data_IF_381404421120
#
_entry.id   IF_381404421120
#
_cell.length_a   1.000
_cell.length_b   1.000
_cell.length_c   1.000
_cell.angle_alpha   90.00
_cell.angle_beta   90.00
_cell.angle_gamma   90.00
#
_symmetry.space_group_name_H-M   'P 1'
#
loop_
_entity.id
_entity.type
_entity.pdbx_description
1 polymer ?
#
# COMPACT_ATOMS: atom_id res chain seq x y z
N UNK A 1 -26.41 -23.53 -23.92
CA UNK A 1 -25.98 -22.13 -23.61
C UNK A 1 -25.79 -22.57 -22.21
N UNK A 2 -24.53 -22.43 -21.52
CA UNK A 2 -24.43 -22.02 -19.73
C UNK A 2 -24.66 -20.97 -19.77
N UNK A 3 -25.48 -20.84 -19.18
CA UNK A 3 -25.50 -19.18 -18.46
C UNK A 3 -24.44 -18.59 -17.21
N UNK A 4 -23.63 -18.55 -17.61
CA UNK A 4 -22.43 -17.73 -17.53
C UNK A 4 -22.35 -16.41 -16.50
N UNK A 5 -23.44 -15.96 -15.89
CA UNK A 5 -23.98 -14.27 -15.65
C UNK A 5 -24.28 -14.14 -13.98
N UNK A 6 -24.36 -15.23 -13.27
CA UNK A 6 -24.89 -15.23 -11.69
C UNK A 6 -23.94 -15.05 -10.75
N UNK A 7 -22.78 -15.66 -11.31
CA UNK A 7 -22.36 -15.78 -9.90
C UNK A 7 -21.56 -14.52 -9.44
N UNK A 8 -21.10 -13.64 -9.78
CA UNK A 8 -20.58 -12.29 -9.68
C UNK A 8 -21.43 -11.19 -9.03
N UNK A 9 -22.34 -11.30 -9.02
CA UNK A 9 -23.18 -10.48 -8.03
C UNK A 9 -23.30 -10.90 -6.68
N UNK A 10 -22.45 -12.16 -6.15
CA UNK A 10 -23.12 -12.38 -5.16
C UNK A 10 -22.04 -11.79 -4.18
N UNK A 11 -20.56 -11.59 -4.43
CA UNK A 11 -19.94 -10.61 -3.85
C UNK A 11 -19.50 -9.26 -3.86
N UNK A 12 -20.68 -8.75 -4.47
CA UNK A 12 -20.77 -7.10 -4.49
C UNK A 12 -20.99 -6.38 -2.81
N UNK A 13 -21.66 -7.31 -2.01
CA UNK A 13 -21.75 -6.80 -0.49
C UNK A 13 -20.39 -7.24 0.15
N UNK A 14 -20.08 -6.28 0.67
CA UNK A 14 -18.40 -6.32 1.42
C UNK A 14 -18.97 -7.83 2.59
N UNK A 15 -19.62 -7.56 3.40
CA UNK A 15 -19.81 -8.22 4.29
C UNK A 15 -19.74 -9.22 4.25
N UNK A 16 -20.96 -9.64 3.35
CA UNK A 16 -20.83 -10.69 2.78
C UNK A 16 -19.29 -11.56 1.77
N UNK A 17 -18.73 -11.11 1.30
CA UNK A 17 -17.35 -10.95 1.24
C UNK A 17 -16.49 -11.66 2.48
N UNK A 18 -16.58 -10.57 3.38
CA UNK A 18 -15.56 -10.80 4.56
C UNK A 18 -16.01 -12.03 5.43
N UNK A 19 -17.39 -12.62 5.70
CA UNK A 19 -17.77 -13.93 5.92
C UNK A 19 -17.51 -14.78 4.94
N UNK A 20 -17.76 -14.58 3.79
CA UNK A 20 -17.08 -16.20 3.11
C UNK A 20 -15.70 -15.89 2.84
N UNK A 21 -14.88 -15.04 2.88
CA UNK A 21 -13.28 -14.90 2.86
C UNK A 21 -13.11 -16.09 3.97
N UNK A 22 -13.32 -15.66 5.34
CA UNK A 22 -13.05 -16.14 6.71
C UNK A 22 -12.82 -17.47 6.93
N UNK A 23 -14.16 -18.00 6.07
CA UNK A 23 -14.56 -19.23 5.82
C UNK A 23 -14.00 -20.03 4.52
N UNK A 24 -13.17 -19.66 3.78
CA UNK A 24 -12.09 -19.88 2.87
C UNK A 24 -12.83 -20.19 1.87
N UNK A 25 -14.15 -19.83 1.30
CA UNK A 25 -14.77 -20.35 0.11
C UNK A 25 -14.47 -19.81 -1.35
N UNK A 26 -13.69 -20.89 -1.51
CA UNK A 26 -12.83 -20.50 -2.93
C UNK A 26 -13.39 -19.68 -4.02
N UNK A 27 -15.13 -19.50 -3.96
CA UNK A 27 -15.71 -18.19 -4.98
C UNK A 27 -15.00 -17.48 -4.13
N UNK A 28 -15.35 -17.05 -3.00
CA UNK A 28 -15.19 -15.56 -3.21
C UNK A 28 -13.42 -15.36 -2.66
N UNK A 29 -12.67 -16.13 -2.55
CA UNK A 29 -10.88 -15.96 -3.11
C UNK A 29 -10.72 -15.31 -4.21
N UNK A 30 -11.44 -16.24 -5.61
CA UNK A 30 -11.34 -15.89 -6.31
C UNK A 30 -12.07 -14.74 -7.22
N UNK A 31 -13.22 -14.22 -6.83
CA UNK A 31 -13.86 -13.10 -6.78
C UNK A 31 -12.95 -12.12 -6.28
N UNK A 32 -12.06 -11.54 -4.91
CA UNK A 32 -11.51 -10.92 -4.82
C UNK A 32 -9.75 -10.81 -5.11
N UNK A 33 -9.00 -12.02 -5.72
CA UNK A 33 -7.97 -11.80 -6.10
C UNK A 33 -8.02 -11.55 -7.46
N UNK A 34 -8.74 -11.51 -8.40
CA UNK A 34 -9.28 -10.83 -9.58
C UNK A 34 -9.45 -9.81 -9.70
N UNK A 35 -10.18 -9.20 -8.50
CA UNK A 35 -10.20 -7.70 -8.14
C UNK A 35 -9.14 -6.64 -8.21
N UNK A 36 -8.13 -7.93 -7.03
CA UNK A 36 -6.89 -6.97 -6.43
C UNK A 36 -5.76 -7.15 -7.80
N UNK A 37 -5.86 -8.05 -8.78
CA UNK A 37 -4.62 -8.40 -9.93
C UNK A 37 -4.63 -7.50 -10.73
N UNK A 38 -5.27 -6.51 -11.52
CA UNK A 38 -4.30 -5.20 -11.73
C UNK A 38 -4.12 -4.50 -10.98
N UNK A 39 -4.53 -3.93 -10.19
CA UNK A 39 -3.64 -2.94 -9.08
C UNK A 39 -2.28 -3.61 -8.71
N UNK A 40 -2.30 -5.04 -8.51
CA UNK A 40 -1.12 -5.56 -8.43
C UNK A 40 0.03 -5.68 -8.79
N UNK A 41 -0.75 -5.91 -10.66
CA UNK A 41 0.07 -6.08 -12.22
C UNK A 41 1.25 -4.11 -12.08
N UNK A 42 -0.17 -3.28 -12.50
CA UNK A 42 0.34 -2.24 -12.16
C UNK A 42 1.30 -1.91 -10.92
N UNK A 43 1.13 -1.92 -10.15
CA UNK A 43 2.00 -1.83 -9.09
C UNK A 43 3.73 -2.39 -9.44
N UNK A 44 3.81 -3.30 -9.50
CA UNK A 44 4.77 -4.41 -10.06
C UNK A 44 5.43 -3.85 -11.29
N UNK A 45 4.72 -3.57 -12.38
CA UNK A 45 5.62 -2.83 -13.73
C UNK A 45 5.87 -1.30 -12.91
N UNK A 46 5.21 -0.74 -12.07
CA UNK A 46 6.03 0.51 -11.62
C UNK A 46 7.32 0.74 -11.23
N UNK A 47 7.55 -0.95 -10.08
CA UNK A 47 8.58 -1.47 -9.45
C UNK A 47 9.74 -1.66 -10.06
N UNK A 48 9.21 -1.74 -11.37
CA UNK A 48 10.45 -2.62 -12.53
C UNK A 48 10.52 -3.82 -11.97
N UNK A 49 9.71 -4.50 -11.31
CA UNK A 49 9.64 -6.04 -10.82
C UNK A 49 9.80 -7.35 -11.83
N UNK A 50 10.18 -8.61 -11.73
CA UNK A 50 9.36 -9.15 -13.01
C UNK A 50 8.02 -9.78 -12.47
N UNK A 51 7.18 -10.04 -13.40
CA UNK A 51 5.90 -10.56 -12.74
C UNK A 51 5.45 -12.24 -12.60
N UNK A 52 6.63 -12.47 -12.83
CA UNK A 52 6.41 -14.23 -11.70
C UNK A 52 6.08 -13.94 -10.51
N UNK A 53 6.54 -13.02 -9.53
CA UNK A 53 6.50 -12.59 -8.32
C UNK A 53 4.72 -12.30 -7.94
N UNK A 54 3.71 -11.93 -8.76
CA UNK A 54 2.77 -11.92 -8.69
C UNK A 54 1.74 -12.47 -7.97
N UNK A 55 2.08 -13.79 -8.51
CA UNK A 55 1.06 -14.88 -7.88
C UNK A 55 1.56 -15.28 -6.64
N UNK A 56 2.09 -15.71 -6.24
CA UNK A 56 2.79 -15.86 -4.69
C UNK A 56 2.84 -14.62 -3.72
N UNK A 57 2.75 -13.27 -4.11
CA UNK A 57 3.26 -12.21 -3.24
C UNK A 57 1.06 -12.28 -3.21
N UNK A 58 -0.07 -12.18 -4.32
CA UNK A 58 -1.14 -12.68 -4.10
C UNK A 58 -1.55 -13.52 -3.30
N UNK A 59 -1.11 -14.60 -3.13
CA UNK A 59 -1.11 -15.72 -2.51
C UNK A 59 -0.98 -15.65 -0.89
N UNK A 60 0.04 -15.29 -0.97
CA UNK A 60 0.66 -14.64 0.51
C UNK A 60 -0.30 -13.63 1.48
N UNK A 61 -0.52 -12.58 0.30
CA UNK A 61 -1.09 -11.45 0.57
C UNK A 61 -2.84 -12.10 1.13
N UNK A 62 -3.31 -12.60 0.29
CA UNK A 62 -4.46 -13.65 0.86
C UNK A 62 -4.79 -14.08 1.92
N UNK A 63 -3.49 -14.92 2.04
CA UNK A 63 -3.43 -16.05 3.63
C UNK A 63 -3.34 -14.74 4.64
N UNK A 64 -2.35 -13.69 4.43
CA UNK A 64 -2.44 -12.68 5.44
C UNK A 64 -3.66 -12.13 5.96
N UNK A 65 -4.53 -11.50 4.37
CA UNK A 65 -5.74 -11.17 4.51
C UNK A 65 -6.62 -11.97 5.55
N UNK A 66 -7.21 -12.77 5.22
CA UNK A 66 -7.73 -14.14 5.68
C UNK A 66 -7.51 -14.21 7.03
N UNK A 67 -6.30 -14.38 7.67
CA UNK A 67 -5.66 -14.43 8.93
C UNK A 67 -6.67 -13.38 9.99
N UNK A 68 -6.38 -11.78 9.19
CA UNK A 68 -6.23 -10.70 9.65
C UNK A 68 -8.21 -10.36 10.10
N UNK A 69 -9.22 -11.08 9.24
CA UNK A 69 -10.24 -11.35 9.02
C UNK A 69 -10.61 -12.23 10.57
N UNK A 70 -10.13 -13.59 10.26
CA UNK A 70 -10.28 -14.52 11.42
C UNK A 70 -9.99 -13.85 12.88
N UNK A 71 -8.86 -12.79 13.12
CA UNK A 71 -8.65 -12.70 14.44
C UNK A 71 -9.65 -11.54 14.79
N UNK A 72 -10.04 -11.18 13.84
CA UNK A 72 -11.14 -9.69 13.73
C UNK A 72 -10.20 -8.44 14.20
N UNK A 73 -8.63 -8.60 13.44
CA UNK A 73 -8.29 -7.70 13.41
C UNK A 73 -8.34 -6.61 11.81
N UNK A 74 -9.01 -7.16 11.32
CA UNK A 74 -9.49 -6.22 10.37
C UNK A 74 -10.90 -5.38 10.42
N UNK A 75 -10.82 -4.31 10.07
CA UNK A 75 -12.05 -3.54 9.89
C UNK A 75 -12.79 -2.39 8.83
N UNK A 76 -13.57 -3.17 8.38
CA UNK A 76 -14.28 -2.97 7.12
C UNK A 76 -14.89 -1.40 7.10
N UNK A 77 -14.99 -0.92 7.91
CA UNK A 77 -15.39 0.64 8.10
C UNK A 77 -14.25 1.25 7.68
N UNK A 78 -13.06 1.05 7.99
CA UNK A 78 -11.93 1.72 7.46
C UNK A 78 -11.04 1.51 6.34
N UNK A 79 -11.75 0.73 5.70
CA UNK A 79 -11.19 0.34 4.09
C UNK A 79 -11.51 -0.92 3.73
N UNK A 80 -12.49 -0.78 1.83
CA UNK A 80 -12.75 -1.85 1.82
C UNK A 80 -12.08 -3.27 1.24
N UNK A 81 -12.44 -4.41 1.22
CA UNK A 81 -12.00 -5.59 1.48
C UNK A 81 -10.55 -6.02 0.08
N UNK A 82 -10.96 -4.96 -1.00
CA UNK A 82 -9.83 -5.24 -2.10
C UNK A 82 -8.93 -3.95 -2.00
N UNK A 83 -8.82 -3.34 -1.53
CA UNK A 83 -8.06 -1.89 -0.92
C UNK A 83 -7.08 -2.37 0.27
N UNK A 84 -8.00 -3.02 1.15
CA UNK A 84 -6.92 -3.87 2.03
C UNK A 84 -5.55 -4.55 1.65
N UNK A 85 -6.38 -5.75 0.75
CA UNK A 85 -5.91 -6.54 0.33
C UNK A 85 -4.58 -5.69 -0.93
N UNK A 86 -4.95 -5.14 -1.71
CA UNK A 86 -4.20 -4.83 -2.33
C UNK A 86 -2.70 -3.89 -1.42
N UNK A 87 -3.34 -3.00 -0.34
CA UNK A 87 -1.91 -3.01 0.33
C UNK A 87 -1.26 -3.66 1.17
N UNK A 88 -1.52 -4.79 1.22
CA UNK A 88 -0.92 -6.05 1.98
C UNK A 88 0.30 -6.45 0.82
N UNK A 89 -0.56 -6.87 -0.23
CA UNK A 89 0.33 -6.96 -1.47
C UNK A 89 1.61 -6.03 -1.95
N UNK A 90 1.17 -4.66 -2.28
CA UNK A 90 2.59 -3.82 -1.92
C UNK A 90 3.00 -3.52 -0.91
N UNK A 91 2.87 -4.01 0.55
CA UNK A 91 3.82 -4.10 1.55
C UNK A 91 4.67 -4.98 1.17
N UNK A 92 4.03 -6.46 0.72
CA UNK A 92 5.10 -7.86 0.34
C UNK A 92 5.98 -7.81 -0.71
N UNK A 93 5.43 -6.72 -1.73
CA UNK A 93 6.66 -6.68 -3.09
C UNK A 93 7.11 -5.74 -3.22
N UNK A 94 7.30 -4.82 -1.88
CA UNK A 94 8.38 -3.56 -1.42
C UNK A 94 9.15 -4.57 -0.19
N UNK A 95 9.10 -5.64 0.39
CA UNK A 95 9.59 -6.30 1.26
C UNK A 95 10.77 -7.01 -0.33
N UNK A 96 10.25 -7.67 -0.97
CA UNK A 96 10.89 -8.26 -2.12
C UNK A 96 11.62 -7.05 -2.39
N UNK A 97 11.47 -5.86 -3.07
CA UNK A 97 12.23 -5.05 -3.65
C UNK A 97 13.58 -4.94 -2.58
N UNK A 98 13.61 -4.69 -1.19
CA UNK A 98 14.44 -4.39 -0.11
C UNK A 98 15.37 -5.42 -0.01
N UNK A 99 15.04 -6.91 -0.46
CA UNK A 99 15.19 -8.30 -0.17
C UNK A 99 16.54 -8.17 -0.96
N UNK A 100 16.16 -7.90 -2.59
CA UNK A 100 16.91 -8.16 -3.74
C UNK A 100 17.97 -6.33 -3.33
N UNK A 101 17.52 -5.98 -3.17
CA UNK A 101 18.74 -4.32 -2.99
C UNK A 101 19.41 -4.79 -2.07
N UNK A 102 19.48 -5.28 -0.52
CA UNK A 102 19.82 -5.89 0.48
C UNK A 102 21.22 -6.55 -0.22
N UNK A 103 20.72 -7.03 -1.22
CA UNK A 103 22.41 -8.34 -2.24
C UNK A 103 22.67 -7.76 -3.29
N UNK A 104 22.45 -6.40 -3.81
CA UNK A 104 23.00 -5.18 -4.76
C UNK A 104 23.38 -3.78 -4.24
N UNK A 105 24.53 -3.71 -3.27
CA UNK A 105 24.71 -2.33 -2.62
C UNK A 105 25.75 -1.43 -3.92
N UNK A 106 25.32 -1.71 -5.42
CA UNK A 106 25.75 -0.98 -6.18
C UNK A 106 24.85 -0.60 -7.03
N UNK A 107 24.64 0.79 -7.49
CA UNK A 107 23.79 1.28 -8.48
C UNK A 107 22.20 1.90 -7.87
N UNK A 108 21.97 3.18 -7.18
CA UNK A 108 20.81 3.52 -6.76
C UNK A 108 20.48 4.48 -7.31
N UNK A 109 21.14 5.59 -8.51
CA UNK A 109 20.72 6.71 -8.83
C UNK A 109 19.90 6.71 -9.91
N UNK A 110 19.52 5.58 -11.19
CA UNK A 110 19.08 5.37 -12.17
C UNK A 110 17.90 5.47 -12.32
N UNK A 111 17.01 4.77 -11.29
CA UNK A 111 15.84 3.79 -11.11
C UNK A 111 14.80 5.17 -11.29
N UNK A 112 15.11 6.31 -11.18
CA UNK A 112 14.12 7.36 -10.52
C UNK A 112 13.54 8.19 -12.17
N UNK A 113 13.81 7.89 -13.29
CA UNK A 113 13.54 8.61 -14.61
C UNK A 113 13.18 8.01 -15.47
N UNK A 114 12.30 6.66 -15.60
CA UNK A 114 11.64 5.90 -16.45
C UNK A 114 10.33 5.61 -16.01
N UNK A 115 9.46 6.79 -16.86
CA UNK A 115 8.23 7.09 -16.53
C UNK A 115 7.32 7.38 -18.30
N UNK A 116 7.05 5.87 -18.64
CA UNK A 116 5.90 6.38 -20.58
C UNK A 116 4.42 6.00 -20.02
N UNK A 117 3.86 6.81 -19.67
CA UNK A 117 3.10 7.53 -20.70
C UNK A 117 1.47 6.77 -20.33
N UNK A 118 0.84 6.58 -19.13
CA UNK A 118 -0.85 6.86 -19.89
C UNK A 118 -1.19 8.35 -19.21
N UNK A 119 -1.54 9.07 -20.10
CA UNK A 119 -1.02 10.67 -20.48
C UNK A 119 -2.83 11.34 -19.38
N UNK A 120 -3.40 10.33 -18.89
CA UNK A 120 -5.05 10.95 -18.04
C UNK A 120 -4.62 10.88 -16.64
N UNK A 121 -4.11 9.14 -16.26
CA UNK A 121 -3.80 8.71 -15.61
C UNK A 121 -2.63 9.14 -14.68
N UNK A 122 -1.44 9.92 -15.72
CA UNK A 122 -0.44 10.81 -15.06
C UNK A 122 -0.30 12.04 -14.58
N UNK A 123 -1.50 12.73 -15.50
CA UNK A 123 -1.96 14.25 -15.10
C UNK A 123 -3.03 13.92 -13.67
N UNK A 124 -3.66 13.41 -13.16
CA UNK A 124 -4.06 13.10 -11.58
C UNK A 124 -3.06 12.63 -11.06
N UNK A 125 -2.34 11.80 -10.97
CA UNK A 125 -0.98 11.02 -9.91
C UNK A 125 -0.24 12.81 -10.18
N UNK A 126 0.63 13.31 -11.12
CA UNK A 126 1.23 14.23 -10.84
C UNK A 126 0.66 15.07 -9.24
N UNK A 127 -1.04 15.69 -9.96
CA UNK A 127 -1.13 17.03 -8.95
C UNK A 127 -1.58 16.29 -7.60
N UNK A 128 -1.84 15.20 -7.50
CA UNK A 128 -1.61 14.35 -6.03
C UNK A 128 -0.55 14.25 -5.53
N UNK A 129 0.99 13.92 -6.11
CA UNK A 129 2.06 14.16 -5.79
C UNK A 129 2.85 15.49 -5.29
N UNK A 130 2.01 16.68 -6.43
CA UNK A 130 2.14 17.98 -5.98
C UNK A 130 1.72 18.34 -4.75
N UNK A 131 -0.01 17.93 -4.59
CA UNK A 131 -0.36 18.19 -3.17
C UNK A 131 0.42 17.26 -1.70
N UNK A 132 0.64 16.32 -2.21
CA UNK A 132 1.19 15.59 -1.07
C UNK A 132 2.24 15.89 -0.56
N UNK A 133 3.23 16.52 -1.36
CA UNK A 133 4.58 16.96 -0.73
C UNK A 133 4.12 18.74 -0.44
N UNK A 134 3.22 19.00 -0.92
CA UNK A 134 2.53 20.38 -0.36
C UNK A 134 2.32 20.24 1.40
N UNK A 135 1.68 19.29 1.66
CA UNK A 135 0.94 18.59 2.39
C UNK A 135 2.07 18.33 3.82
N UNK A 136 3.54 17.64 3.09
CA UNK A 136 4.51 17.53 3.79
C UNK A 136 5.62 18.54 3.75
N UNK A 137 5.29 19.34 2.92
CA UNK A 137 6.02 20.44 3.23
C UNK A 137 5.74 21.53 4.68
N UNK A 138 4.05 21.38 4.59
CA UNK A 138 3.96 22.24 5.77
C UNK A 138 4.16 21.42 7.54
N UNK A 139 4.31 20.20 7.11
CA UNK A 139 4.49 19.73 8.70
C UNK A 139 5.98 19.78 9.58
N UNK A 140 6.80 19.92 8.37
CA UNK A 140 7.86 20.76 9.12
C UNK A 140 9.17 19.49 9.16
N UNK A 141 10.26 19.68 8.66
CA UNK A 141 11.41 18.35 8.73
C UNK A 141 11.29 17.57 9.34
N UNK A 142 11.06 17.41 10.69
CA UNK A 142 11.48 16.04 11.46
C UNK A 142 10.40 14.96 10.88
N UNK A 143 9.17 15.51 10.85
CA UNK A 143 7.96 14.98 10.61
C UNK A 143 7.89 14.29 9.23
N UNK A 144 8.17 15.53 7.98
CA UNK A 144 8.64 14.84 6.94
C UNK A 144 9.19 13.56 6.68
N UNK A 145 10.66 13.72 6.90
CA UNK A 145 11.71 12.97 7.35
C UNK A 145 11.09 11.61 7.80
N UNK A 146 10.33 11.07 8.99
CA UNK A 146 9.42 9.96 9.69
C UNK A 146 8.92 9.64 8.40
N UNK A 147 7.85 10.48 7.97
CA UNK A 147 6.77 9.85 6.95
C UNK A 147 7.14 9.01 5.88
N UNK A 148 8.31 10.54 5.51
CA UNK A 148 9.11 9.81 3.24
C UNK A 148 9.74 8.26 4.00
N UNK A 149 10.43 8.06 5.01
CA UNK A 149 11.62 7.30 5.01
C UNK A 149 9.86 6.07 5.32
N UNK A 150 9.40 6.12 6.15
CA UNK A 150 8.17 4.74 6.53
C UNK A 150 7.55 4.46 5.36
N UNK A 151 6.69 5.82 4.63
CA UNK A 151 5.88 5.27 3.77
C UNK A 151 6.30 5.80 2.49
N UNK A 152 7.22 6.41 1.85
CA UNK A 152 8.47 6.69 0.24
C UNK A 152 8.58 5.36 0.23
N UNK A 153 9.90 5.93 1.32
CA UNK A 153 11.08 4.96 1.71
C UNK A 153 10.89 3.62 1.87
N UNK A 154 9.59 3.19 2.54
CA UNK A 154 9.26 1.66 3.00
C UNK A 154 10.61 1.24 4.06
N UNK A 155 11.43 2.19 4.74
CA UNK A 155 12.38 1.62 5.80
C UNK A 155 11.78 0.88 6.68
N UNK A 156 11.81 0.12 7.32
CA UNK A 156 11.12 -0.79 8.60
C UNK A 156 11.96 -0.09 9.96
N UNK A 157 11.03 0.61 10.75
CA UNK A 157 11.42 0.68 12.24
C UNK A 157 13.08 0.46 12.72
N UNK A 158 13.43 -1.01 12.71
CA UNK A 158 14.17 -1.46 13.46
C UNK A 158 15.73 -0.78 12.02
N UNK A 159 15.21 -0.76 10.96
CA UNK A 159 16.51 -0.23 9.97
C UNK A 159 16.42 1.05 10.02
N UNK A 160 15.35 1.95 10.02
CA UNK A 160 15.58 3.22 10.50
C UNK A 160 16.87 3.61 11.95
N UNK A 161 16.83 2.55 12.43
CA UNK A 161 17.44 3.21 13.55
C UNK A 161 18.64 2.08 13.68
N UNK A 162 18.75 0.90 13.18
CA UNK A 162 20.04 0.59 12.64
C UNK A 162 21.25 1.33 11.67
N UNK A 163 20.66 1.85 10.90
CA UNK A 163 20.86 3.02 9.79
C UNK A 163 21.29 3.93 9.72
N UNK A 164 21.29 4.37 11.46
CA UNK A 164 20.94 6.00 11.84
C UNK A 164 20.50 7.10 11.02
N UNK A 165 19.47 6.63 10.23
CA UNK A 165 18.48 7.53 9.35
C UNK A 165 17.63 8.28 9.83
N UNK A 166 17.49 8.15 11.40
CA UNK A 166 16.65 8.59 12.18
C UNK A 166 17.16 8.84 13.58
N UNK A 167 17.13 9.65 14.18
CA UNK A 167 17.89 10.14 15.78
C UNK A 167 16.82 10.02 16.97
N UNK A 168 17.14 8.29 16.84
CA UNK A 168 15.84 7.76 18.20
C UNK A 168 16.70 6.61 18.15
N UNK A 169 16.49 6.32 19.93
CA UNK A 169 16.83 5.27 20.36
C UNK A 169 16.47 4.31 20.39
N UNK A 170 14.87 4.20 20.09
CA UNK A 170 14.13 3.25 20.32
C UNK A 170 13.26 3.14 19.46
N UNK A 171 13.07 1.83 18.97
CA UNK A 171 11.33 1.89 18.03
C UNK A 171 10.58 2.38 18.36
N UNK A 172 9.80 1.76 19.74
CA UNK A 172 8.54 2.58 20.48
C UNK A 172 8.77 4.08 20.34
N UNK A 173 9.93 4.73 20.77
CA UNK A 173 9.91 6.13 20.26
C UNK A 173 9.78 7.15 19.63
N UNK A 174 10.33 6.20 17.93
CA UNK A 174 10.21 6.30 16.83
C UNK A 174 8.82 6.28 16.47
N UNK A 175 7.90 5.13 16.74
CA UNK A 175 6.72 4.70 16.42
C UNK A 175 5.94 6.02 16.97
N UNK A 176 5.82 5.96 18.35
CA UNK A 176 5.02 7.58 19.33
C UNK A 176 4.99 8.70 18.25
N UNK A 177 6.67 9.24 18.37
CA UNK A 177 6.70 10.54 16.95
C UNK A 177 6.10 10.22 15.61
N UNK A 178 6.31 9.11 15.15
CA UNK A 178 5.45 9.26 13.87
C UNK A 178 3.94 9.33 13.94
N UNK A 179 3.16 8.84 15.19
CA UNK A 179 2.03 8.79 15.08
C UNK A 179 1.79 10.23 15.86
N UNK A 180 2.46 10.88 16.19
CA UNK A 180 1.90 12.42 16.52
C UNK A 180 2.52 13.21 15.40
N UNK A 181 3.12 12.50 14.40
CA UNK A 181 3.60 13.31 13.14
C UNK A 181 2.60 12.96 12.05
N UNK A 182 1.62 11.83 11.99
CA UNK A 182 0.34 11.57 11.16
C UNK A 182 -0.39 12.43 12.33
N UNK A 183 -0.51 12.75 12.87
CA UNK A 183 -2.14 13.67 13.75
C UNK A 183 -1.91 14.52 13.37
N UNK A 184 -0.75 15.53 13.32
CA UNK A 184 -0.49 16.82 12.70
C UNK A 184 -0.81 16.13 11.24
N UNK A 185 -0.28 15.35 10.40
CA UNK A 185 -0.56 15.50 8.55
C UNK A 185 -2.23 15.41 8.47
N UNK A 186 -3.04 14.89 9.05
CA UNK A 186 -4.23 14.56 9.70
C UNK A 186 -4.58 16.40 9.32
N UNK A 187 -4.54 16.85 10.10
CA UNK A 187 -5.26 18.33 10.51
C UNK A 187 -5.12 19.21 9.61
N UNK A 188 -3.51 19.29 9.10
CA UNK A 188 -3.04 19.78 7.55
C UNK A 188 -3.92 19.64 6.39
N UNK A 189 -4.43 18.21 6.33
CA UNK A 189 -4.84 17.72 5.09
C UNK A 189 -6.30 17.83 4.85
N UNK A 190 -6.89 18.81 6.19
CA UNK A 190 -8.35 18.50 6.15
C UNK A 190 -8.10 19.90 5.49
N UNK A 191 -7.17 21.13 5.70
CA UNK A 191 -7.28 22.15 5.00
C UNK A 191 -7.20 22.31 3.41
N UNK A 192 -7.01 21.47 2.46
CA UNK A 192 -6.79 20.73 0.91
C UNK A 192 -8.15 19.68 0.93
N UNK A 193 -9.43 19.61 1.90
CA UNK A 193 -9.78 18.29 1.36
C UNK A 193 -11.00 19.77 0.50
N UNK A 194 -11.10 20.64 -0.19
CA UNK A 194 -11.85 21.37 -0.96
C UNK A 194 -11.14 20.96 -2.53
N UNK A 195 -10.03 20.93 -2.00
CA UNK A 195 -9.27 21.02 -3.21
C UNK A 195 -9.32 18.93 -3.93
N UNK A 196 -9.68 18.26 -3.32
CA UNK A 196 -10.31 16.84 -3.78
C UNK A 196 -11.13 16.39 -4.30
N UNK A 197 -12.46 17.31 -3.81
CA UNK A 197 -13.71 17.31 -4.03
C UNK A 197 -14.61 17.62 -5.30
N UNK A 198 -13.65 18.60 -5.69
CA UNK A 198 -13.83 19.01 -7.38
C UNK A 198 -12.72 18.52 -8.39
#
# INVERSE_FOLDING_TARGET
>A
MIKLGTSFNRFSDQDKLIVELAKEDSKAIQYILKKVEGSCLQFIKKMGLASDCLEDVMHDGLILFIRKIQEGSYDASLSAPQTYLTGICKNLFLNITRAKRAVSTIELEEAFHTYSEDVQASFHLKENLKLVNKILGEIGSPCKELIQLKYLGGYQDEEQINLKLVNYSSVDSLRVSRSQCMKKLSVISLKYKSDYEN
#
